data_IF_211928587346
#
_entry.id   IF_211928587346
#
_cell.length_a   1.000
_cell.length_b   1.000
_cell.length_c   1.000
_cell.angle_alpha   90.00
_cell.angle_beta   90.00
_cell.angle_gamma   90.00
#
_symmetry.space_group_name_H-M   'P 1'
#
loop_
_entity.id
_entity.type
_entity.pdbx_description
1 polymer ?
#
# COMPACT_ATOMS: atom_id res chain seq x y z
N UNK A 1 -21.28 -14.62 -54.80
CA UNK A 1 -20.38 -13.25 -54.36
C UNK A 1 -20.51 -12.65 -54.21
N UNK A 2 -21.17 -11.71 -53.68
CA UNK A 2 -21.65 -10.67 -52.85
C UNK A 2 -21.61 -11.31 -51.03
N UNK A 3 -22.02 -12.70 -51.10
CA UNK A 3 -22.02 -13.15 -49.70
C UNK A 3 -20.88 -14.02 -49.37
N UNK A 4 -19.69 -14.03 -50.10
CA UNK A 4 -18.29 -14.25 -50.01
C UNK A 4 -17.18 -13.65 -49.27
N UNK A 5 -17.64 -11.72 -50.42
CA UNK A 5 -17.25 -10.61 -49.37
C UNK A 5 -17.76 -9.88 -48.37
N UNK A 6 -19.07 -10.78 -47.68
CA UNK A 6 -19.36 -10.04 -46.51
C UNK A 6 -18.64 -11.45 -45.28
N UNK A 7 -18.25 -12.20 -45.71
CA UNK A 7 -17.50 -13.24 -44.75
C UNK A 7 -16.13 -12.58 -44.73
N UNK A 8 -15.23 -12.78 -45.60
CA UNK A 8 -14.08 -12.57 -45.78
C UNK A 8 -13.80 -11.18 -44.78
N UNK A 9 -14.82 -10.01 -45.14
CA UNK A 9 -14.81 -8.74 -43.79
C UNK A 9 -15.10 -9.30 -42.51
N UNK A 10 -15.67 -10.14 -41.75
CA UNK A 10 -15.94 -10.08 -40.55
C UNK A 10 -14.00 -10.95 -39.90
N UNK A 11 -13.53 -11.22 -41.09
CA UNK A 11 -12.40 -12.15 -40.19
C UNK A 11 -11.36 -11.12 -40.35
N UNK A 12 -11.35 -9.71 -40.09
CA UNK A 12 -10.35 -8.41 -39.91
C UNK A 12 -10.57 -7.96 -38.53
N UNK A 13 -11.64 -8.76 -37.82
CA UNK A 13 -11.85 -7.98 -36.59
C UNK A 13 -10.18 -8.77 -35.21
N UNK A 14 -9.13 -8.69 -35.90
CA UNK A 14 -7.50 -9.07 -35.38
C UNK A 14 -8.13 -8.23 -33.72
N UNK A 15 -8.54 -9.53 -32.94
CA UNK A 15 -8.16 -9.34 -31.26
C UNK A 15 -6.55 -8.68 -31.28
N UNK A 16 -6.39 -7.33 -30.92
CA UNK A 16 -5.19 -6.97 -30.60
C UNK A 16 -5.02 -7.14 -28.74
N UNK A 17 -4.22 -8.44 -28.64
CA UNK A 17 -4.21 -8.43 -27.29
C UNK A 17 -3.05 -7.98 -27.11
N UNK A 18 -2.91 -7.19 -25.72
CA UNK A 18 -1.94 -6.83 -25.57
C UNK A 18 -1.32 -7.72 -24.72
N UNK A 19 -0.09 -8.16 -25.24
CA UNK A 19 0.45 -9.27 -24.28
C UNK A 19 1.30 -8.76 -23.24
N UNK A 20 1.12 -9.08 -21.89
CA UNK A 20 1.64 -8.27 -20.76
C UNK A 20 3.20 -8.62 -20.91
N UNK A 21 4.16 -7.42 -20.54
CA UNK A 21 5.63 -7.49 -20.74
C UNK A 21 5.93 -8.40 -19.58
N UNK A 22 7.09 -8.80 -19.61
CA UNK A 22 8.13 -9.40 -18.65
C UNK A 22 7.83 -8.61 -17.48
N UNK A 23 8.21 -7.37 -17.30
CA UNK A 23 8.25 -6.61 -16.41
C UNK A 23 6.65 -6.42 -15.60
N UNK A 24 5.33 -6.35 -16.41
CA UNK A 24 4.34 -6.21 -15.67
C UNK A 24 3.72 -7.99 -14.98
N UNK A 25 4.48 -8.86 -15.96
CA UNK A 25 3.86 -10.09 -15.49
C UNK A 25 4.35 -10.45 -14.39
N UNK A 26 5.76 -10.40 -14.27
CA UNK A 26 6.42 -10.36 -12.89
C UNK A 26 6.36 -9.38 -11.49
N UNK A 27 5.51 -7.89 -12.06
CA UNK A 27 4.75 -7.20 -11.25
C UNK A 27 3.65 -7.64 -10.80
N UNK A 28 3.11 -8.16 -11.24
CA UNK A 28 1.64 -9.10 -10.95
C UNK A 28 1.65 -10.05 -10.06
N UNK A 29 2.30 -11.43 -10.51
CA UNK A 29 2.61 -12.31 -9.66
C UNK A 29 3.23 -12.31 -7.85
N UNK A 30 3.93 -10.98 -7.78
CA UNK A 30 4.12 -10.44 -6.72
C UNK A 30 3.38 -9.90 -5.49
N UNK A 31 2.92 -8.86 -6.72
CA UNK A 31 2.02 -7.96 -6.06
C UNK A 31 0.78 -8.42 -5.39
N UNK A 32 0.54 -10.10 -6.27
CA UNK A 32 -1.10 -10.55 -5.65
C UNK A 32 -0.71 -11.35 -4.17
N UNK A 33 0.77 -11.80 -4.09
CA UNK A 33 1.25 -11.88 -2.79
C UNK A 33 1.69 -10.85 -1.88
N UNK A 34 1.27 -10.07 -2.03
CA UNK A 34 1.52 -8.88 -0.77
C UNK A 34 0.73 -8.84 0.64
N UNK A 35 -0.54 -8.96 0.06
CA UNK A 35 -1.40 -9.06 0.83
C UNK A 35 -2.01 -10.53 1.43
N UNK A 36 -1.20 -11.27 1.22
CA UNK A 36 -1.03 -12.70 2.15
C UNK A 36 -1.10 -13.10 3.02
N UNK A 37 -1.35 -13.91 4.09
CA UNK A 37 -0.91 -13.85 5.39
C UNK A 37 0.58 -14.74 5.44
N UNK A 38 1.62 -14.21 5.53
CA UNK A 38 2.98 -14.77 5.10
C UNK A 38 4.06 -14.58 6.42
N UNK A 39 4.78 -15.16 6.96
CA UNK A 39 6.10 -14.72 8.01
C UNK A 39 6.71 -13.42 7.74
N UNK A 40 7.46 -13.22 8.69
CA UNK A 40 8.89 -12.16 8.29
C UNK A 40 9.79 -12.46 7.56
N UNK A 41 9.90 -13.53 7.36
CA UNK A 41 11.01 -13.71 6.27
C UNK A 41 10.22 -13.88 5.07
N UNK A 42 9.52 -14.30 4.61
CA UNK A 42 8.77 -14.22 3.55
C UNK A 42 8.73 -13.14 2.98
N UNK A 43 8.27 -11.78 3.63
CA UNK A 43 7.69 -10.76 3.50
C UNK A 43 9.41 -9.69 3.36
N UNK A 44 10.44 -10.54 3.54
CA UNK A 44 11.88 -10.09 3.79
C UNK A 44 12.09 -10.53 2.29
N UNK A 45 12.10 -11.74 1.71
CA UNK A 45 12.38 -12.74 0.60
C UNK A 45 11.47 -11.72 -0.76
N UNK A 46 10.27 -11.36 -0.29
CA UNK A 46 9.21 -10.50 -1.39
C UNK A 46 9.43 -9.27 -1.89
N UNK A 47 10.21 -8.72 -0.50
CA UNK A 47 10.82 -7.33 -0.70
C UNK A 47 12.04 -7.39 -1.68
N UNK A 48 12.75 -8.34 -1.27
CA UNK A 48 14.24 -8.22 -2.29
C UNK A 48 13.65 -8.70 -3.85
N UNK A 49 12.62 -9.39 -3.82
CA UNK A 49 12.42 -9.78 -4.90
C UNK A 49 11.76 -8.46 -6.04
N UNK A 50 10.96 -7.34 -5.54
CA UNK A 50 10.56 -6.61 -5.94
C UNK A 50 11.68 -5.70 -5.93
N UNK A 51 13.07 -5.28 -5.05
CA UNK A 51 13.97 -4.64 -5.53
C UNK A 51 14.79 -5.20 -6.13
N UNK A 52 14.77 -6.18 -6.97
CA UNK A 52 15.65 -6.96 -7.57
C UNK A 52 14.84 -6.16 -9.34
N UNK A 53 13.23 -6.36 -9.35
CA UNK A 53 12.67 -6.14 -10.02
C UNK A 53 12.90 -4.50 -10.32
N UNK A 54 13.08 -3.46 -9.36
CA UNK A 54 13.45 -1.89 -9.91
C UNK A 54 14.51 -2.13 -10.16
N UNK A 55 15.97 -2.81 -9.80
CA UNK A 55 17.10 -2.28 -9.91
C UNK A 55 17.72 -3.15 -11.75
N UNK A 56 16.22 -3.60 -12.12
CA UNK A 56 16.26 -3.96 -13.49
C UNK A 56 15.77 -2.78 -14.45
N UNK A 57 14.37 -2.89 -13.80
CA UNK A 57 13.45 -1.50 -14.43
C UNK A 57 13.35 0.13 -13.69
N UNK A 58 14.31 0.50 -13.65
CA UNK A 58 15.43 1.39 -12.96
C UNK A 58 14.61 2.66 -13.11
N UNK A 59 13.66 2.96 -14.24
CA UNK A 59 12.79 3.90 -14.34
C UNK A 59 11.00 3.93 -13.80
N UNK A 60 11.11 2.81 -12.93
CA UNK A 60 9.65 2.55 -12.37
C UNK A 60 10.04 2.61 -11.39
N UNK A 61 8.70 3.60 -10.01
CA UNK A 61 8.70 3.49 -8.71
C UNK A 61 7.71 2.46 -8.05
N UNK A 62 7.29 1.59 -8.78
CA UNK A 62 6.18 0.51 -8.25
C UNK A 62 6.87 -0.55 -7.52
N UNK A 63 7.96 -1.15 -8.08
CA UNK A 63 8.83 -2.32 -7.50
C UNK A 63 9.22 -1.52 -6.04
N UNK A 64 9.89 -0.47 -6.07
CA UNK A 64 10.70 0.13 -4.43
C UNK A 64 9.13 0.26 -4.03
N UNK A 65 8.10 0.77 -4.27
CA UNK A 65 6.89 0.90 -3.10
C UNK A 65 6.68 -0.09 -2.85
N UNK A 66 6.24 -1.58 -3.47
CA UNK A 66 6.17 -2.60 -2.84
C UNK A 66 6.97 -3.17 -2.51
N UNK A 67 8.32 -3.18 -2.53
CA UNK A 67 9.27 -3.65 -1.55
C UNK A 67 9.26 -2.97 -0.21
N UNK A 68 8.79 -1.39 -0.19
CA UNK A 68 8.66 -0.43 1.07
C UNK A 68 7.76 -1.31 1.80
N UNK A 69 6.45 -1.41 1.19
CA UNK A 69 5.08 -1.91 1.59
C UNK A 69 5.12 -3.63 2.04
N UNK A 70 5.93 -4.57 1.40
CA UNK A 70 6.07 -5.86 2.53
C UNK A 70 6.69 -5.77 3.10
N UNK A 71 7.81 -4.36 3.28
CA UNK A 71 8.86 -4.41 4.57
C UNK A 71 7.92 -4.10 5.90
N UNK A 72 6.85 -3.09 5.38
CA UNK A 72 5.78 -2.28 6.46
C UNK A 72 4.77 -3.23 7.11
N UNK A 73 5.10 -4.87 6.23
CA UNK A 73 3.48 -5.73 6.46
C UNK A 73 4.39 -6.68 7.66
N UNK A 74 5.63 -6.55 7.28
CA UNK A 74 6.81 -7.33 8.25
C UNK A 74 6.72 -6.67 9.31
N UNK A 75 7.02 -5.61 9.17
CA UNK A 75 6.54 -4.30 10.72
C UNK A 75 5.25 -4.61 11.69
N UNK A 76 4.31 -4.81 10.62
CA UNK A 76 3.03 -4.98 11.61
C UNK A 76 2.81 -6.75 11.88
N UNK A 77 3.59 -7.44 11.29
CA UNK A 77 3.59 -8.05 12.09
C UNK A 77 4.24 -9.09 13.44
N UNK A 78 5.72 -8.12 13.53
CA UNK A 78 6.53 -7.71 14.42
C UNK A 78 5.81 -7.28 15.73
N UNK A 79 5.10 -6.13 15.35
CA UNK A 79 4.47 -4.92 16.44
C UNK A 79 3.05 -6.30 16.81
N UNK A 80 2.42 -6.90 16.18
CA UNK A 80 1.30 -7.62 16.33
C UNK A 80 1.57 -8.82 17.33
N UNK A 81 2.73 -9.54 17.24
CA UNK A 81 3.16 -10.77 18.01
C UNK A 81 4.33 -10.11 19.65
N UNK A 82 3.65 -8.87 19.41
CA UNK A 82 4.56 -7.98 20.38
C UNK A 82 6.36 -7.70 20.43
N UNK A 83 7.12 -8.12 18.93
CA UNK A 83 8.29 -8.08 18.83
C UNK A 83 8.57 -6.44 18.42
N UNK A 84 8.86 -5.61 19.87
CA UNK A 84 9.35 -4.05 19.53
C UNK A 84 10.58 -4.10 19.11
N UNK A 85 11.28 -5.35 19.05
CA UNK A 85 12.68 -4.75 18.62
C UNK A 85 12.94 -4.75 17.15
N UNK A 86 12.31 -5.26 16.31
CA UNK A 86 12.57 -5.65 14.77
C UNK A 86 11.63 -4.21 14.20
N UNK A 87 10.68 -3.25 15.06
CA UNK A 87 10.64 -2.26 14.33
C UNK A 87 10.59 -1.18 14.26
N UNK A 88 12.21 -0.72 14.34
CA UNK A 88 13.23 0.31 14.13
C UNK A 88 14.03 -0.37 12.71
N UNK A 89 14.24 -1.17 12.77
CA UNK A 89 15.06 -2.11 11.97
C UNK A 89 13.89 -2.17 10.32
N UNK A 90 12.91 -2.39 10.90
CA UNK A 90 11.56 -2.60 9.39
C UNK A 90 11.30 -1.03 9.05
N UNK A 91 11.27 -0.12 9.96
CA UNK A 91 10.79 1.27 9.09
C UNK A 91 12.40 1.98 8.48
N UNK A 92 13.03 1.64 9.00
CA UNK A 92 14.40 2.01 8.59
C UNK A 92 14.88 1.04 6.73
N UNK A 93 14.32 -0.28 7.13
CA UNK A 93 15.03 -1.09 5.46
C UNK A 93 13.48 -0.41 4.56
N UNK A 94 12.43 -0.25 4.98
CA UNK A 94 11.44 0.65 3.99
C UNK A 94 11.58 1.81 3.62
N UNK A 95 12.01 2.71 4.73
CA UNK A 95 12.55 4.65 4.38
C UNK A 95 13.74 4.10 3.20
N UNK A 96 14.52 3.20 2.72
CA UNK A 96 15.25 3.03 1.64
C UNK A 96 14.60 2.95 0.17
N UNK A 97 13.92 2.20 0.74
CA UNK A 97 12.80 1.66 -0.29
C UNK A 97 12.37 2.60 -0.69
N UNK A 98 11.25 3.60 0.01
CA UNK A 98 10.75 4.57 -0.24
C UNK A 98 11.42 6.04 -0.76
N UNK A 99 12.75 6.03 -0.17
CA UNK A 99 13.63 6.83 -1.18
C UNK A 99 14.29 6.68 -2.19
N UNK A 100 14.07 5.47 -2.85
CA UNK A 100 14.31 4.81 -4.14
C UNK A 100 13.08 5.27 -5.55
N UNK A 101 11.88 4.64 -4.42
CA UNK A 101 10.43 5.29 -5.20
C UNK A 101 10.52 6.83 -5.89
N UNK A 102 10.84 7.42 -4.73
CA UNK A 102 10.04 9.05 -4.50
C UNK A 102 11.20 9.92 -5.59
N UNK A 103 12.70 9.22 -6.01
CA UNK A 103 13.69 9.59 -6.59
C UNK A 103 13.15 9.66 -8.32
N UNK A 104 11.83 8.54 -7.95
CA UNK A 104 11.19 8.48 -9.39
C UNK A 104 9.91 8.72 -9.68
N UNK A 105 9.39 8.78 -8.38
CA UNK A 105 8.13 9.28 -8.50
C UNK A 105 8.02 10.61 -7.36
N UNK A 106 8.39 11.84 -7.54
CA UNK A 106 8.06 12.45 -6.25
C UNK A 106 7.13 13.14 -6.35
N UNK A 107 6.69 13.53 -4.86
CA UNK A 107 4.83 14.25 -4.79
C UNK A 107 4.03 12.93 -5.09
N UNK A 108 4.39 11.66 -4.52
CA UNK A 108 3.23 10.56 -4.86
C UNK A 108 2.67 10.22 -3.72
N UNK A 109 1.60 10.86 -3.56
CA UNK A 109 0.09 10.55 -2.38
C UNK A 109 0.65 9.17 -1.48
N UNK A 110 1.13 7.90 -2.40
CA UNK A 110 1.23 6.75 -1.69
C UNK A 110 2.56 6.38 -1.33
N UNK A 111 3.34 7.13 -1.98
CA UNK A 111 4.66 7.33 -0.83
C UNK A 111 4.53 7.56 0.32
N UNK A 112 3.75 9.14 0.63
CA UNK A 112 3.67 10.08 1.73
C UNK A 112 2.19 8.52 2.92
N UNK A 113 1.64 7.41 2.29
CA UNK A 113 1.20 7.18 2.88
C UNK A 113 2.17 6.10 3.12
N UNK A 114 3.22 5.53 3.03
CA UNK A 114 4.40 4.30 3.11
C UNK A 114 5.01 5.27 4.48
N UNK A 115 4.99 6.35 4.06
CA UNK A 115 5.92 7.30 5.36
C UNK A 115 5.62 7.49 6.53
N UNK A 116 3.84 7.54 6.40
CA UNK A 116 2.86 7.69 7.65
C UNK A 116 3.17 6.37 8.08
N UNK A 117 3.06 5.36 7.42
CA UNK A 117 3.06 3.89 8.14
C UNK A 117 4.25 3.82 8.66
N UNK A 118 5.86 3.95 8.34
CA UNK A 118 6.95 4.13 9.22
C UNK A 118 7.23 4.14 10.10
N UNK A 119 6.81 5.64 10.06
CA UNK A 119 6.67 6.86 11.19
C UNK A 119 5.68 6.01 12.46
N UNK A 120 4.49 5.42 12.32
CA UNK A 120 3.80 4.85 13.05
C UNK A 120 4.50 3.44 13.59
N UNK A 121 5.30 2.46 12.80
CA UNK A 121 6.64 1.43 13.60
C UNK A 121 6.98 2.34 14.21
N UNK A 122 7.90 3.11 14.26
CA UNK A 122 8.93 3.54 15.20
C UNK A 122 8.36 4.02 16.32
N UNK A 123 6.93 4.74 16.48
CA UNK A 123 6.18 4.91 17.27
C UNK A 123 6.00 3.90 18.43
N UNK A 124 5.60 2.82 17.41
CA UNK A 124 5.37 1.57 18.08
C UNK A 124 6.50 0.30 18.66
N UNK A 125 7.52 1.06 18.37
CA UNK A 125 8.54 0.14 18.84
C UNK A 125 8.89 0.82 20.34
N UNK A 126 8.84 2.46 20.69
CA UNK A 126 8.72 2.37 22.00
C UNK A 126 7.68 3.90 22.36
N UNK A 127 5.91 3.59 22.36
CA UNK A 127 5.30 4.70 22.27
C UNK A 127 5.70 5.38 23.20
N UNK A 128 6.23 5.63 25.00
CA UNK A 128 5.90 6.08 25.49
C UNK A 128 6.88 7.36 25.40
N UNK A 129 8.16 6.70 24.74
CA UNK A 129 9.18 7.96 24.36
C UNK A 129 8.90 8.75 23.04
N UNK A 130 8.20 8.16 22.11
CA UNK A 130 8.16 8.59 20.96
C UNK A 130 7.15 9.05 20.35
N UNK A 131 6.28 9.00 20.79
CA UNK A 131 4.53 9.77 20.80
C UNK A 131 4.83 10.66 20.21
N UNK A 132 5.10 12.19 21.12
CA UNK A 132 5.42 13.35 20.95
C UNK A 132 6.49 13.42 19.69
N UNK A 133 7.44 12.56 19.00
CA UNK A 133 8.33 12.58 17.72
C UNK A 133 7.86 12.05 16.62
N UNK A 134 7.14 10.86 16.78
CA UNK A 134 6.97 10.56 15.37
C UNK A 134 4.85 10.47 15.46
N UNK A 135 4.83 10.84 15.95
CA UNK A 135 3.14 11.00 15.54
C UNK A 135 3.01 13.10 14.61
N UNK A 136 3.78 13.54 14.97
CA UNK A 136 3.44 15.11 14.36
C UNK A 136 4.28 14.43 12.58
N UNK A 137 5.68 13.72 12.90
CA UNK A 137 5.41 13.38 11.29
C UNK A 137 4.71 12.26 10.56
N UNK A 138 4.15 11.23 11.37
CA UNK A 138 3.62 11.05 10.90
C UNK A 138 1.91 11.78 10.18
N UNK A 139 1.65 12.58 11.05
CA UNK A 139 0.57 13.28 10.28
C UNK A 139 0.78 14.41 9.64
N UNK A 140 1.95 14.18 9.17
CA UNK A 140 2.57 15.88 8.38
C UNK A 140 2.72 14.56 7.00
N UNK A 141 2.71 13.37 6.91
CA UNK A 141 3.02 12.97 5.59
C UNK A 141 1.72 12.37 5.32
N UNK A 142 0.85 12.04 6.37
CA UNK A 142 -0.73 11.74 5.91
C UNK A 142 -1.44 13.26 5.67
N UNK A 143 -1.09 14.42 5.76
CA UNK A 143 -1.66 15.49 5.30
C UNK A 143 -1.17 15.67 4.00
N UNK A 144 0.27 15.81 3.65
CA UNK A 144 0.51 15.79 2.37
C UNK A 144 0.24 14.40 1.24
N UNK A 145 -0.24 13.66 1.57
CA UNK A 145 -0.92 12.31 0.90
C UNK A 145 -2.35 13.19 0.50
N UNK A 146 -3.36 13.59 1.52
CA UNK A 146 -4.38 14.22 1.52
C UNK A 146 -4.39 15.37 0.69
N UNK A 147 -3.07 15.96 0.67
CA UNK A 147 -3.33 17.71 -0.15
C UNK A 147 -2.93 16.96 -2.06
N UNK A 148 -2.18 15.47 -2.28
CA UNK A 148 -1.63 14.81 -3.14
C UNK A 148 -2.89 14.30 -4.09
N UNK A 149 -3.41 13.31 -3.07
CA UNK A 149 -4.77 12.67 -3.33
C UNK A 149 -5.96 12.56 -2.48
N UNK A 150 -6.76 13.35 -2.67
CA UNK A 150 -7.93 13.52 -1.50
C UNK A 150 -8.53 12.40 -1.00
N UNK A 151 -8.77 11.59 -2.43
CA UNK A 151 -10.26 10.65 -2.46
C UNK A 151 -9.90 9.12 -2.27
N UNK A 152 -7.57 9.31 -2.19
CA UNK A 152 -7.83 7.80 -2.01
C UNK A 152 -7.94 7.11 -0.76
N UNK A 153 -8.36 6.12 -0.88
CA UNK A 153 -8.82 5.34 0.14
C UNK A 153 -8.20 4.70 1.11
N UNK A 154 -6.84 4.69 0.87
CA UNK A 154 -6.01 4.31 1.93
C UNK A 154 -5.55 5.15 3.21
N UNK A 155 -6.03 6.43 2.64
CA UNK A 155 -5.77 7.61 3.39
C UNK A 155 -7.07 7.32 4.60
N UNK A 156 -7.90 7.13 4.20
CA UNK A 156 -9.18 6.67 4.62
C UNK A 156 -9.11 5.53 6.24
N UNK A 157 -8.19 4.18 5.34
CA UNK A 157 -8.15 3.42 6.11
C UNK A 157 -6.93 3.98 7.47
N UNK A 158 -5.95 4.58 7.03
CA UNK A 158 -4.91 5.23 7.97
C UNK A 158 -5.86 6.25 8.96
N UNK A 159 -6.43 7.09 8.36
CA UNK A 159 -7.53 7.26 9.51
C UNK A 159 -8.34 6.72 10.24
N UNK A 160 -8.97 5.95 10.00
CA UNK A 160 -9.77 4.76 10.58
C UNK A 160 -9.32 4.27 11.38
N UNK A 161 -7.89 3.67 11.29
CA UNK A 161 -6.66 3.06 12.35
C UNK A 161 -6.57 3.92 13.21
N UNK A 162 -5.85 4.93 13.29
CA UNK A 162 -5.65 6.40 14.00
C UNK A 162 -6.97 6.64 15.05
N UNK A 163 -7.63 6.40 14.40
CA UNK A 163 -9.44 6.72 15.30
C UNK A 163 -9.38 6.05 16.11
N UNK A 164 -9.64 4.42 15.45
CA UNK A 164 -10.23 3.13 16.23
C UNK A 164 -8.99 2.62 16.68
N UNK A 165 -7.61 3.34 16.84
CA UNK A 165 -6.44 2.71 17.89
C UNK A 165 -6.39 3.71 19.13
N UNK A 166 -6.23 4.77 18.91
CA UNK A 166 -5.81 6.28 19.71
C UNK A 166 -7.05 5.90 20.85
N UNK A 167 -6.08 5.62 22.04
CA UNK A 167 -6.82 5.40 23.35
C UNK A 167 -8.31 6.91 23.15
N UNK A 168 -9.08 6.78 24.20
CA UNK A 168 -10.29 7.55 24.03
C UNK A 168 -9.86 8.75 24.65
N UNK A 169 -9.36 8.49 25.67
CA UNK A 169 -8.49 9.48 26.38
C UNK A 169 -7.59 10.27 26.12
N UNK A 170 -7.22 10.23 24.56
CA UNK A 170 -6.07 10.98 24.18
C UNK A 170 -7.20 11.04 22.42
N UNK A 171 -8.61 11.12 22.31
CA UNK A 171 -9.19 11.55 21.44
C UNK A 171 -9.88 10.63 20.35
N UNK A 172 -9.24 9.20 20.54
CA UNK A 172 -9.53 8.33 19.46
C UNK A 172 -10.93 7.87 19.97
N UNK A 173 -11.75 7.04 18.81
CA UNK A 173 -13.20 6.35 19.05
C UNK A 173 -13.07 5.39 17.90
N UNK A 174 -13.32 4.22 18.99
CA UNK A 174 -13.96 3.04 18.14
C UNK A 174 -15.23 3.25 17.10
N UNK A 175 -15.82 3.91 17.62
CA UNK A 175 -17.15 4.17 16.38
C UNK A 175 -16.78 5.04 15.34
N UNK A 176 -16.14 6.27 15.42
CA UNK A 176 -15.65 7.19 14.69
C UNK A 176 -14.53 5.92 13.74
N UNK A 177 -13.86 5.01 14.50
CA UNK A 177 -12.80 4.48 13.61
C UNK A 177 -13.72 2.96 11.95
N UNK A 178 -14.95 2.87 13.30
CA UNK A 178 -15.84 2.04 11.97
C UNK A 178 -16.14 2.68 11.07
N UNK A 179 -17.10 4.25 11.56
CA UNK A 179 -17.35 4.94 10.34
C UNK A 179 -16.23 5.22 9.33
N UNK A 180 -15.35 5.40 9.50
CA UNK A 180 -14.18 5.81 8.49
C UNK A 180 -13.73 4.64 8.07
N UNK A 181 -13.58 3.34 8.25
CA UNK A 181 -13.41 1.88 7.55
C UNK A 181 -14.70 1.44 6.88
N UNK A 182 -15.83 1.39 7.22
CA UNK A 182 -17.23 1.82 5.77
C UNK A 182 -16.76 2.79 4.88
N UNK A 183 -16.52 4.19 5.13
CA UNK A 183 -16.21 5.32 4.17
C UNK A 183 -15.11 4.70 3.40
N UNK A 184 -14.01 4.24 4.19
CA UNK A 184 -13.35 3.53 3.10
C UNK A 184 -13.21 2.44 2.14
N UNK A 185 -14.09 1.43 2.29
CA UNK A 185 -15.21 0.20 1.85
C UNK A 185 -15.49 1.10 0.53
N UNK A 186 -16.26 1.85 0.81
CA UNK A 186 -17.12 3.02 -0.32
C UNK A 186 -16.25 3.80 -1.35
N UNK A 187 -15.45 4.32 -0.63
CA UNK A 187 -14.09 4.64 -1.37
C UNK A 187 -13.64 3.72 -2.82
N UNK A 188 -13.44 2.88 -2.09
CA UNK A 188 -12.47 1.74 -3.04
C UNK A 188 -13.84 1.24 -4.19
N UNK A 189 -14.84 1.28 -4.05
CA UNK A 189 -15.61 0.93 -5.22
C UNK A 189 -15.82 1.72 -6.30
N UNK A 190 -15.10 3.11 -6.05
CA UNK A 190 -15.52 4.53 -6.96
C UNK A 190 -13.81 5.22 -7.19
N UNK A 191 -12.77 4.62 -6.57
CA UNK A 191 -11.55 4.73 -6.66
C UNK A 191 -11.18 4.44 -7.73
N UNK A 192 -10.47 5.38 -8.86
CA UNK A 192 -9.81 4.57 -10.22
C UNK A 192 -8.39 4.42 -10.17
N UNK A 193 -7.22 3.33 -9.65
CA UNK A 193 -6.18 3.20 -9.71
C UNK A 193 -5.90 3.32 -11.30
N UNK A 194 -4.82 3.99 -11.48
CA UNK A 194 -4.11 4.73 -12.69
C UNK A 194 -3.57 3.41 -13.46
N UNK A 195 -3.31 2.46 -12.61
CA UNK A 195 -2.49 0.84 -13.14
C UNK A 195 -3.30 0.12 -12.74
N UNK A 196 -3.21 -1.08 -13.37
CA UNK A 196 -3.68 -2.06 -12.71
C UNK A 196 -2.52 -3.13 -11.91
N UNK A 197 -1.06 -2.31 -12.27
CA UNK A 197 -0.14 -2.76 -11.38
C UNK A 197 -0.32 -1.83 -9.71
N UNK A 198 -1.00 -0.64 -9.76
CA UNK A 198 -1.26 0.16 -8.74
C UNK A 198 -1.80 -0.27 -7.00
N UNK A 199 -1.34 0.32 -6.42
CA UNK A 199 -1.89 -0.40 -4.77
C UNK A 199 -3.12 -0.55 -4.93
N UNK A 200 -4.15 -2.04 -4.39
CA UNK A 200 -5.15 -1.83 -4.04
C UNK A 200 -5.50 -2.44 -2.49
N UNK A 201 -4.48 -2.53 -1.62
CA UNK A 201 -4.54 -3.06 -0.45
C UNK A 201 -5.62 -2.10 0.39
N UNK A 202 -6.15 -2.27 1.45
CA UNK A 202 -6.58 -1.90 2.31
C UNK A 202 -8.32 -2.32 2.53
N UNK A 203 -8.48 -2.17 1.31
CA UNK A 203 -9.80 -2.79 1.72
C UNK A 203 -10.36 -3.87 2.30
N UNK A 204 -9.56 -5.14 1.96
CA UNK A 204 -9.86 -6.33 2.81
C UNK A 204 -9.62 -6.03 4.49
N UNK A 205 -8.60 -5.34 4.81
CA UNK A 205 -8.46 -4.58 6.04
C UNK A 205 -9.54 -3.35 6.88
N UNK A 206 -10.39 -2.81 5.55
CA UNK A 206 -10.99 -2.61 6.28
C UNK A 206 -12.45 -3.09 6.79
N UNK A 207 -12.44 -3.72 5.83
CA UNK A 207 -13.49 -4.83 5.79
C UNK A 207 -13.65 -6.13 7.00
N UNK A 208 -12.31 -6.03 7.05
CA UNK A 208 -11.90 -7.18 8.84
C UNK A 208 -12.65 -6.61 9.83
N UNK A 209 -12.26 -4.98 9.99
CA UNK A 209 -12.68 -4.17 11.27
C UNK A 209 -13.56 -3.99 11.46
N UNK A 210 -14.46 -3.94 10.17
CA UNK A 210 -16.18 -3.73 10.06
C UNK A 210 -16.69 -4.98 10.66
N UNK A 211 -16.16 -5.98 10.30
CA UNK A 211 -16.85 -7.67 10.60
C UNK A 211 -16.50 -8.22 12.11
N UNK A 212 -15.64 -7.26 12.86
CA UNK A 212 -15.25 -7.39 14.39
C UNK A 212 -16.59 -7.03 15.17
N UNK A 213 -16.81 -7.93 15.78
CA UNK A 213 -18.32 -7.09 16.44
C UNK A 213 -17.92 -7.12 17.74
#
# INVERSE_FOLDING_TARGET
MKNLILTAALLFVSTITFAQTAFEKAMTEKITKVEDHKTPEEFTALANDFDRIGTKENNNWLPYYYAAFATIQKGRILMRSGNKVGLDSAADEADKYIAKAEALSPNNAELFILKKMTSGLRMMADPMSRYMSEAPIAQQALAKAIELDPNNPRITVLQAEDAYFTPEQFGGSKTKGAELFKKAVEQFNTYKSKSYLDPKWGKAEAEYFLNQK
#
